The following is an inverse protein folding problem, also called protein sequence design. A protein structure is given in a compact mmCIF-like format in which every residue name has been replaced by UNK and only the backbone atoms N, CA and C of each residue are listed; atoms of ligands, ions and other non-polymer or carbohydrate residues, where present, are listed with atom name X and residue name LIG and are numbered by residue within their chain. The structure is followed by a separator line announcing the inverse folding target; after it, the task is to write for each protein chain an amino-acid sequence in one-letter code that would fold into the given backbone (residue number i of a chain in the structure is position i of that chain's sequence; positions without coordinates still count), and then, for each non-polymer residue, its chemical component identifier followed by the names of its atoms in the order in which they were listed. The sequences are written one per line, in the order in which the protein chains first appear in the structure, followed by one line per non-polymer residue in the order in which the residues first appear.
data_IF_533260302278
#
_entry.id   IF_533260302278
#
_cell.length_a   1.000
_cell.length_b   1.000
_cell.length_c   1.000
_cell.angle_alpha   90.00
_cell.angle_beta   90.00
_cell.angle_gamma   90.00
#
_symmetry.space_group_name_H-M   'P 1'
#
loop_
_entity.id
_entity.type
_entity.pdbx_description
1 polymer ?
#
# COMPACT_ATOMS: atom_id res chain seq x y z
N UNK A 1 15.52 -17.46 -12.57
CA UNK A 1 15.86 -15.55 -12.47
C UNK A 1 15.25 -15.37 -10.94
N UNK A 2 15.64 -13.78 -10.70
CA UNK A 2 15.43 -13.47 -9.08
C UNK A 2 13.79 -13.79 -8.42
N UNK A 3 13.60 -13.76 -9.46
CA UNK A 3 11.83 -13.33 -9.11
C UNK A 3 11.06 -15.14 -8.79
N UNK A 4 11.46 -16.20 -9.20
CA UNK A 4 11.14 -17.42 -8.65
C UNK A 4 11.47 -17.67 -7.47
N UNK A 5 12.50 -17.09 -6.84
CA UNK A 5 12.65 -17.75 -5.23
C UNK A 5 11.49 -17.25 -4.73
N UNK A 6 10.53 -16.07 -5.04
CA UNK A 6 10.30 -15.36 -3.78
C UNK A 6 8.88 -16.12 -3.95
N UNK A 7 8.56 -16.62 -5.06
CA UNK A 7 7.37 -18.29 -5.10
C UNK A 7 7.60 -18.77 -4.17
N UNK A 8 9.05 -19.73 -4.14
CA UNK A 8 9.26 -20.57 -3.72
C UNK A 8 9.10 -19.86 -2.08
N UNK A 9 10.06 -19.09 -2.07
CA UNK A 9 9.50 -18.79 -0.18
C UNK A 9 8.47 -18.42 0.36
N UNK A 10 7.61 -17.70 -0.22
CA UNK A 10 6.22 -17.66 -0.22
C UNK A 10 5.13 -19.20 0.14
N UNK A 11 5.31 -19.68 -1.04
CA UNK A 11 4.72 -21.90 -1.02
C UNK A 11 5.49 -21.98 0.14
N UNK A 12 6.63 -21.75 1.36
CA UNK A 12 7.19 -22.57 2.15
C UNK A 12 6.83 -22.86 3.49
N UNK A 13 6.47 -23.76 3.57
CA UNK A 13 5.08 -23.64 5.04
C UNK A 13 5.53 -24.64 6.25
N UNK A 14 5.07 -24.42 6.88
CA UNK A 14 5.49 -25.53 8.55
C UNK A 14 7.04 -25.46 8.76
N UNK A 15 7.44 -26.31 8.93
CA UNK A 15 9.03 -26.73 9.15
C UNK A 15 10.15 -26.14 8.21
N UNK A 16 9.29 -25.75 7.21
CA UNK A 16 10.21 -25.27 6.02
C UNK A 16 10.11 -23.89 5.77
N UNK A 17 9.07 -23.37 6.74
CA UNK A 17 8.69 -22.04 6.54
C UNK A 17 10.05 -20.96 6.67
N UNK A 18 10.28 -19.85 5.62
CA UNK A 18 11.53 -19.32 5.63
C UNK A 18 11.50 -17.89 5.71
N UNK A 19 9.85 -17.49 5.73
CA UNK A 19 9.25 -15.94 5.64
C UNK A 19 7.97 -16.35 6.77
N UNK A 20 7.91 -15.06 7.45
CA UNK A 20 6.89 -15.06 8.14
C UNK A 20 5.64 -13.98 7.79
N UNK A 21 6.36 -13.01 6.81
CA UNK A 21 5.65 -11.99 6.52
C UNK A 21 6.23 -11.60 4.94
N UNK A 22 5.30 -11.03 4.12
CA UNK A 22 6.22 -10.30 2.96
C UNK A 22 5.35 -8.60 3.39
N UNK A 23 6.25 -7.66 2.76
CA UNK A 23 5.99 -6.14 2.61
C UNK A 23 5.48 -5.75 1.19
N UNK A 24 4.68 -5.83 0.57
CA UNK A 24 4.46 -5.27 -1.07
C UNK A 24 4.43 -3.72 -0.77
N UNK A 25 5.19 -3.30 -1.58
CA UNK A 25 5.32 -1.67 -1.28
C UNK A 25 4.34 -1.27 -2.47
N UNK A 26 3.26 -0.84 -2.05
CA UNK A 26 1.90 -0.43 -3.70
C UNK A 26 2.01 1.31 -3.03
N UNK A 27 2.72 1.54 -3.41
CA UNK A 27 2.83 3.56 -3.04
C UNK A 27 1.87 4.31 -4.35
N UNK A 28 0.61 3.84 -5.08
CA UNK A 28 -0.05 3.73 -5.66
C UNK A 28 -1.09 4.31 -5.54
N UNK A 29 -2.09 5.12 -6.14
CA UNK A 29 -3.42 5.56 -5.48
C UNK A 29 -4.79 4.61 -6.23
N UNK A 30 -6.22 4.86 -6.19
CA UNK A 30 -7.25 4.39 -6.43
C UNK A 30 -6.87 5.03 -7.83
N UNK A 31 -7.74 4.19 -9.35
CA UNK A 31 -7.50 4.51 -10.18
C UNK A 31 -6.52 5.14 -11.10
N UNK A 32 -4.85 4.62 -10.46
CA UNK A 32 -3.95 4.97 -11.04
C UNK A 32 -4.28 4.15 -12.25
N UNK A 33 -3.46 5.04 -13.50
CA UNK A 33 -3.12 4.46 -14.56
C UNK A 33 -2.03 5.01 -14.76
N UNK A 34 -1.16 3.83 -15.83
CA UNK A 34 0.35 3.91 -16.25
C UNK A 34 -0.02 5.28 -17.60
N UNK A 35 0.91 5.41 -18.15
CA UNK A 35 1.19 6.02 -19.68
C UNK A 35 0.98 5.25 -20.79
N UNK A 36 1.00 4.10 -20.66
CA UNK A 36 0.35 2.95 -21.18
C UNK A 36 -0.84 2.47 -21.33
N UNK A 37 -1.80 3.41 -20.37
CA UNK A 37 -3.28 2.98 -20.03
C UNK A 37 -3.32 1.84 -18.88
N UNK A 38 -2.43 1.19 -18.73
CA UNK A 38 -2.60 -0.01 -17.42
C UNK A 38 -3.22 0.51 -16.61
N UNK A 39 -3.77 -0.25 -15.83
CA UNK A 39 -4.46 -0.02 -14.30
C UNK A 39 -4.35 -1.02 -13.42
N UNK A 40 -3.11 -1.82 -13.80
CA UNK A 40 -2.83 -3.06 -13.10
C UNK A 40 -2.03 -2.76 -11.16
N UNK A 41 -1.39 -1.48 -11.61
CA UNK A 41 -1.01 -1.30 -10.30
C UNK A 41 -1.82 0.08 -9.64
N UNK A 42 -2.93 0.19 -9.87
CA UNK A 42 -4.17 1.16 -9.25
C UNK A 42 -4.60 0.19 -7.91
N UNK A 43 -4.67 0.73 -6.91
CA UNK A 43 -4.50 0.08 -4.90
C UNK A 43 -5.69 -0.64 -5.30
N UNK A 44 -7.13 -0.77 -6.10
CA UNK A 44 -7.94 -1.72 -6.10
C UNK A 44 -7.54 -2.79 -6.62
N UNK A 45 -6.37 -2.48 -7.62
CA UNK A 45 -6.49 -3.95 -8.54
C UNK A 45 -5.14 -4.90 -8.03
N UNK A 46 -4.32 -3.74 -7.51
CA UNK A 46 -3.02 -4.64 -6.59
C UNK A 46 -3.26 -5.31 -5.68
N UNK A 47 -3.64 -4.76 -5.06
CA UNK A 47 -4.29 -5.53 -3.49
C UNK A 47 -4.78 -6.97 -3.66
N UNK A 48 -5.90 -6.78 -4.42
CA UNK A 48 -6.58 -8.03 -4.41
C UNK A 48 -5.45 -9.29 -4.96
N UNK A 49 -4.69 -8.59 -5.94
CA UNK A 49 -3.60 -9.35 -7.09
C UNK A 49 -2.94 -10.10 -5.93
N UNK A 50 -2.59 -9.04 -4.81
CA UNK A 50 -1.24 -9.85 -3.77
C UNK A 50 -2.03 -10.98 -3.24
N UNK A 51 -3.35 -10.35 -2.81
CA UNK A 51 -4.04 -11.45 -1.59
C UNK A 51 -4.01 -12.95 -2.02
N UNK A 52 -4.48 -12.67 -3.09
CA UNK A 52 -4.87 -14.34 -4.32
C UNK A 52 -2.99 -14.66 -4.63
N UNK A 53 -1.80 -13.84 -4.45
CA UNK A 53 -1.05 -14.65 -4.92
C UNK A 53 -0.53 -16.03 -4.02
N UNK A 54 -0.25 -16.75 -4.76
CA UNK A 54 -0.07 -18.43 -3.52
C UNK A 54 1.01 -17.91 -2.49
N UNK A 55 0.61 -18.67 -1.60
CA UNK A 55 1.66 -18.41 0.04
C UNK A 55 1.05 -19.62 1.09
N UNK A 56 2.07 -19.98 1.67
CA UNK A 56 1.56 -20.71 2.86
C UNK A 56 1.05 -20.08 3.81
N UNK A 57 0.22 -20.82 4.77
CA UNK A 57 -0.74 -20.22 5.57
C UNK A 57 -0.45 -19.08 6.77
N UNK A 58 1.27 -19.91 6.92
CA UNK A 58 1.89 -18.83 8.12
C UNK A 58 2.29 -17.70 7.67
N UNK A 59 2.30 -17.27 6.45
CA UNK A 59 2.80 -15.79 5.54
C UNK A 59 2.04 -15.25 5.53
N UNK A 60 2.13 -14.09 6.21
CA UNK A 60 1.75 -13.08 6.18
C UNK A 60 1.83 -11.77 5.35
N UNK A 61 0.45 -10.52 4.91
CA UNK A 61 1.09 -9.25 3.85
C UNK A 61 0.71 -8.19 4.63
N UNK A 62 2.16 -7.65 4.84
CA UNK A 62 1.79 -6.44 5.69
C UNK A 62 1.82 -5.24 4.25
N UNK A 63 0.94 -4.31 3.75
CA UNK A 63 0.73 -3.35 2.71
C UNK A 63 1.88 -2.35 2.72
N UNK A 64 2.78 -1.79 2.12
CA UNK A 64 3.48 -0.71 2.53
C UNK A 64 2.51 0.27 1.67
N UNK A 65 2.62 1.58 2.26
CA UNK A 65 1.51 2.58 1.66
C UNK A 65 2.62 3.71 1.02
N UNK A 66 2.31 4.90 0.21
CA UNK A 66 3.55 5.80 0.05
C UNK A 66 2.97 6.92 0.81
N UNK A 67 3.28 7.20 1.81
CA UNK A 67 2.67 8.64 2.90
C UNK A 67 3.28 9.49 2.19
N UNK A 68 4.77 9.36 1.00
CA UNK A 68 5.30 10.51 0.61
C UNK A 68 4.41 11.10 -0.58
N UNK A 69 3.40 10.12 -1.01
CA UNK A 69 2.59 11.03 -2.18
C UNK A 69 1.66 11.94 -1.83
N UNK A 70 1.37 11.92 -0.27
CA UNK A 70 0.56 13.32 0.16
C UNK A 70 0.80 14.32 0.36
N UNK A 71 0.11 15.12 -0.81
CA UNK A 71 0.07 16.23 -1.38
C UNK A 71 0.81 16.18 -2.66
N UNK A 72 1.43 15.45 -3.61
CA UNK A 72 2.31 14.98 -4.18
C UNK A 72 1.91 14.34 -5.58
N UNK A 73 0.67 13.79 -5.03
CA UNK A 73 0.07 12.68 -5.82
C UNK A 73 0.60 11.22 -6.53
N UNK A 74 0.55 10.36 -7.68
CA UNK A 74 1.54 9.26 -7.50
C UNK A 74 2.08 9.42 -9.20
N UNK A 75 1.99 10.52 -10.08
CA UNK A 75 2.64 10.61 -11.03
C UNK A 75 1.77 10.01 -11.91
N UNK A 76 0.58 9.13 -11.79
CA UNK A 76 -0.03 8.35 -12.89
C UNK A 76 -0.75 9.58 -13.91
N UNK A 77 -1.28 8.54 -15.02
CA UNK A 77 -1.33 9.11 -16.64
C UNK A 77 -3.33 9.75 -15.94
N UNK A 78 -3.96 9.09 -14.92
CA UNK A 78 -5.24 9.57 -14.49
C UNK A 78 -5.51 10.73 -13.68
N UNK A 79 -5.78 11.98 -13.94
CA UNK A 79 -5.65 13.37 -12.81
C UNK A 79 -6.24 12.89 -11.75
N UNK A 80 -7.33 12.28 -11.83
CA UNK A 80 -8.22 11.68 -10.42
C UNK A 80 -7.59 11.12 -9.80
N UNK A 81 -6.62 10.06 -9.92
CA UNK A 81 -5.78 9.49 -9.11
C UNK A 81 -4.19 10.38 -8.52
N UNK A 82 -4.17 11.92 -9.40
CA UNK A 82 -3.06 11.98 -8.83
C UNK A 82 -3.98 13.47 -7.64
N UNK A 83 -5.16 13.95 -8.08
CA UNK A 83 -5.46 14.83 -6.98
C UNK A 83 -6.04 13.95 -5.76
N UNK A 84 -6.54 12.70 -5.60
CA UNK A 84 -6.74 11.92 -4.56
C UNK A 84 -5.69 11.61 -4.00
N UNK A 85 -4.34 12.23 -3.69
CA UNK A 85 -3.74 12.41 -2.47
C UNK A 85 -3.66 13.59 -2.16
N UNK A 86 -4.37 14.43 -2.59
CA UNK A 86 -4.72 15.87 -1.77
C UNK A 86 -5.88 16.00 -0.88
N UNK A 87 -6.65 15.08 -0.54
CA UNK A 87 -7.97 14.87 0.14
C UNK A 87 -7.48 15.09 1.58
N UNK A 88 -6.62 14.86 1.76
CA UNK A 88 -6.24 14.94 3.48
C UNK A 88 -6.45 13.52 4.81
N UNK A 89 -7.10 12.26 3.69
CA UNK A 89 -7.69 11.33 3.89
C UNK A 89 -7.24 10.46 2.51
N UNK A 90 -5.96 10.01 2.17
CA UNK A 90 -5.76 9.12 1.23
C UNK A 90 -5.40 8.14 1.96
N UNK A 91 -4.29 8.01 2.86
CA UNK A 91 -3.97 6.87 3.54
C UNK A 91 -5.31 6.39 4.54
N UNK A 92 -5.74 7.29 4.87
CA UNK A 92 -6.50 6.31 5.96
C UNK A 92 -7.72 5.52 5.02
N UNK A 93 -7.81 6.12 3.85
CA UNK A 93 -9.45 5.31 2.55
C UNK A 93 -8.32 4.15 2.78
N UNK A 94 -7.34 4.08 2.11
CA UNK A 94 -6.35 2.86 2.09
C UNK A 94 -6.32 1.70 2.85
N UNK A 95 -6.01 2.38 4.25
CA UNK A 95 -6.10 1.64 5.58
C UNK A 95 -6.93 0.98 5.69
N UNK A 96 -8.21 1.65 5.73
CA UNK A 96 -9.53 1.34 6.02
C UNK A 96 -10.35 0.02 4.78
N UNK A 97 -9.65 0.46 3.28
CA UNK A 97 -10.34 -0.92 2.33
C UNK A 97 -9.18 -2.16 2.98
N UNK A 98 -7.99 -2.03 2.93
CA UNK A 98 -7.11 -3.12 3.52
C UNK A 98 -7.76 -3.97 4.77
N UNK A 99 -8.22 -2.92 5.76
CA UNK A 99 -8.74 -3.86 6.54
C UNK A 99 -10.22 -5.05 6.20
N UNK A 100 -10.95 -4.06 5.28
CA UNK A 100 -12.27 -4.82 5.11
C UNK A 100 -11.55 -5.88 3.99
N UNK A 101 -10.91 -5.77 3.74
CA UNK A 101 -9.79 -7.10 3.02
C UNK A 101 -9.44 -8.38 3.82
N UNK A 102 -9.10 -8.12 5.35
CA UNK A 102 -8.24 -8.74 5.83
C UNK A 102 -7.05 -9.17 5.87
N UNK A 103 -6.69 -8.00 4.92
CA UNK A 103 -4.77 -8.37 5.22
C UNK A 103 -4.47 -7.89 6.48
N UNK A 104 -3.21 -8.62 6.50
CA UNK A 104 -2.55 -8.80 7.75
C UNK A 104 -1.67 -7.21 8.66
N UNK A 105 -1.74 -6.20 7.84
CA UNK A 105 -1.48 -5.35 8.62
C UNK A 105 -0.66 -4.12 7.49
N UNK A 106 -0.03 -3.06 7.71
CA UNK A 106 0.49 -2.04 6.54
C UNK A 106 1.42 -1.40 7.86
N UNK A 107 2.03 -0.67 6.58
CA UNK A 107 3.10 0.25 7.13
C UNK A 107 3.21 1.11 6.07
N UNK A 108 3.78 2.70 6.91
CA UNK A 108 3.43 3.95 5.94
C UNK A 108 5.48 4.30 5.19
N UNK A 109 5.35 4.67 4.65
CA UNK A 109 6.76 4.63 3.76
C UNK A 109 6.18 6.18 3.64
N UNK A 110 7.47 7.57 4.16
CA UNK A 110 8.21 7.31 5.48
C UNK A 110 7.64 8.33 6.38
N UNK A 111 8.18 8.07 7.70
CA UNK A 111 8.05 8.60 8.56
C UNK A 111 7.97 10.63 8.72
N UNK A 112 9.28 10.41 7.85
CA UNK A 112 9.73 12.49 7.57
C UNK A 112 8.59 12.42 6.50
N UNK A 113 7.79 12.20 5.80
CA UNK A 113 6.48 12.60 4.75
C UNK A 113 5.21 13.08 5.81
N UNK A 114 5.01 12.69 7.00
CA UNK A 114 4.56 12.58 7.81
C UNK A 114 4.16 13.95 8.76
N UNK A 115 5.81 13.21 9.74
CA UNK A 115 6.40 14.15 11.09
C UNK A 115 7.30 14.77 10.96
N UNK A 116 8.42 15.08 9.74
CA UNK A 116 9.35 15.36 9.63
C UNK A 116 9.06 17.29 9.54
N UNK A 117 9.80 17.93 9.32
CA UNK A 117 9.97 19.39 9.07
C UNK A 117 9.71 19.83 7.45
N UNK A 118 9.52 18.93 6.73
CA UNK A 118 8.94 18.81 5.21
C UNK A 118 7.87 18.18 4.65
N UNK A 119 7.29 18.12 5.87
CA UNK A 119 6.01 16.99 5.78
C UNK A 119 5.31 18.46 5.29
N UNK A 120 3.89 17.77 4.39
CA UNK A 120 3.13 18.22 3.76
C UNK A 120 1.65 19.47 4.25
N UNK A 121 1.05 20.34 4.32
CA UNK A 121 0.09 21.15 5.06
C UNK A 121 -0.62 19.88 5.20
N UNK A 122 -1.05 19.14 4.38
CA UNK A 122 -1.94 18.16 4.29
C UNK A 122 -1.82 16.69 5.51
N UNK A 123 -0.17 16.48 6.19
CA UNK A 123 0.26 15.75 6.85
C UNK A 123 -0.45 15.51 7.98
N UNK A 124 -1.03 16.38 8.46
CA UNK A 124 -1.59 17.27 9.95
C UNK A 124 -3.38 16.17 9.61
N UNK A 125 -4.09 16.17 8.60
CA UNK A 125 -5.51 15.91 8.16
C UNK A 125 -4.99 14.34 8.26
N UNK A 126 -4.19 14.05 7.38
CA UNK A 126 -4.08 12.43 7.23
C UNK A 126 -3.61 11.52 8.34
N UNK A 127 -2.96 12.17 9.37
CA UNK A 127 -2.79 11.36 10.57
C UNK A 127 -4.21 12.27 11.79
N UNK A 128 -4.85 12.68 11.50
CA UNK A 128 -6.15 12.70 12.15
C UNK A 128 -7.14 11.80 11.41
N UNK A 129 -6.97 11.82 10.06
CA UNK A 129 -7.90 10.53 9.45
C UNK A 129 -7.49 8.94 9.89
N UNK A 130 -6.02 8.57 10.27
CA UNK A 130 -5.74 7.63 10.47
C UNK A 130 -6.26 7.57 11.88
N UNK A 131 -6.11 8.12 12.88
CA UNK A 131 -6.41 8.28 14.23
C UNK A 131 -7.48 7.92 14.57
N UNK A 132 -8.63 8.80 13.41
CA UNK A 132 -9.98 8.29 13.47
C UNK A 132 -10.73 6.54 13.41
N UNK A 133 -9.57 6.19 12.67
CA UNK A 133 -10.13 4.86 12.58
C UNK A 133 -9.39 3.50 13.50
N UNK A 134 -9.17 4.06 14.27
CA UNK A 134 -8.79 3.61 16.11
C UNK A 134 -9.31 4.07 17.22
N UNK A 135 -9.94 4.62 17.01
CA UNK A 135 -11.14 5.32 18.38
C UNK A 135 -10.62 4.48 19.37
#
# INVERSE_FOLDING_TARGET
SQYSDVTAWLAAGGEEQVVDYLCPQIYWGYGYTLQSGSTRFAFENIVPAWLAYPRAEGVALYFGLGAYRVGAGDGGANPDSVSGWSTGSALAAQVKDLRQQAAGGWALYRYGSLFGPEAPALAEAECAALRALNP
#
